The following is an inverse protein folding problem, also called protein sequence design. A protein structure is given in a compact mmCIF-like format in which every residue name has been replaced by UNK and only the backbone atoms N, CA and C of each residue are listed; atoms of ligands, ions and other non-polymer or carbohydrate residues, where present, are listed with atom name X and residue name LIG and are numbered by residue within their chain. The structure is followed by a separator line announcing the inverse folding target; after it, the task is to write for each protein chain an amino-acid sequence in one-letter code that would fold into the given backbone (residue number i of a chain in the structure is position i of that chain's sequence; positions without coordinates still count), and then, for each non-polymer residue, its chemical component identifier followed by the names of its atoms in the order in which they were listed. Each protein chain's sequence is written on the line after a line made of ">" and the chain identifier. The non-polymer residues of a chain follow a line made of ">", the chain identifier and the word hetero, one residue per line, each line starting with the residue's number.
data_IF_485644506575
#
_entry.id   IF_485644506575
#
_cell.length_a   1.000
_cell.length_b   1.000
_cell.length_c   1.000
_cell.angle_alpha   90.00
_cell.angle_beta   90.00
_cell.angle_gamma   90.00
#
_symmetry.space_group_name_H-M   'P 1'
#
loop_
_entity.id
_entity.type
_entity.pdbx_description
1 polymer ?
#
# COMPACT_ATOMS: atom_id res chain seq x y z
N UNK A 1 -18.51 20.60 15.83
CA UNK A 1 -17.78 20.95 14.83
C UNK A 1 -16.94 21.78 15.10
N UNK A 2 -15.52 21.62 15.57
CA UNK A 2 -14.74 22.60 16.10
C UNK A 2 -13.83 23.05 15.16
N UNK A 3 -14.61 23.96 14.01
CA UNK A 3 -13.74 24.71 12.68
C UNK A 3 -12.62 25.51 13.48
N UNK A 4 -11.24 25.13 13.10
CA UNK A 4 -10.24 26.50 12.97
C UNK A 4 -10.60 27.76 12.67
N UNK A 5 -10.32 28.60 13.66
CA UNK A 5 -10.67 30.14 12.60
C UNK A 5 -9.62 30.33 11.40
N UNK A 6 -9.20 31.16 10.48
CA UNK A 6 -8.57 31.15 9.63
C UNK A 6 -7.20 31.30 10.05
N UNK A 7 -6.98 32.66 11.23
CA UNK A 7 -5.97 32.71 11.72
C UNK A 7 -5.16 31.75 12.37
N UNK A 8 -6.27 30.50 12.73
CA UNK A 8 -5.69 29.55 13.69
C UNK A 8 -4.66 28.88 12.20
N UNK A 9 -5.69 28.80 11.26
CA UNK A 9 -4.85 27.91 10.14
C UNK A 9 -3.68 28.94 9.15
N UNK A 10 -4.03 29.79 8.98
CA UNK A 10 -2.72 31.20 8.78
C UNK A 10 -1.16 30.66 9.96
N UNK A 11 -1.59 30.85 11.57
CA UNK A 11 -0.70 30.79 12.17
C UNK A 11 0.44 29.23 11.92
N UNK A 12 -0.34 28.57 11.86
CA UNK A 12 0.12 27.29 11.74
C UNK A 12 0.82 27.07 10.09
N UNK A 13 0.37 27.37 9.43
CA UNK A 13 1.00 28.06 8.07
C UNK A 13 2.83 28.46 8.11
N UNK A 14 2.53 29.59 8.77
CA UNK A 14 3.97 29.77 9.37
C UNK A 14 4.62 29.94 10.24
N UNK A 15 4.07 28.58 11.02
CA UNK A 15 5.10 27.46 11.93
C UNK A 15 5.98 27.15 11.03
N UNK A 16 5.08 26.31 10.30
CA UNK A 16 5.54 25.05 9.44
C UNK A 16 6.35 25.65 8.39
N UNK A 17 6.14 26.85 7.58
CA UNK A 17 7.18 27.44 6.74
C UNK A 17 8.45 27.72 7.29
N UNK A 18 8.63 28.42 8.75
CA UNK A 18 9.99 29.04 9.38
C UNK A 18 11.10 28.35 8.98
N UNK A 19 11.31 26.69 9.47
CA UNK A 19 12.49 25.98 9.20
C UNK A 19 12.80 26.27 7.49
N UNK A 20 11.82 26.53 6.60
CA UNK A 20 12.27 26.42 5.05
C UNK A 20 12.43 27.14 4.54
N UNK A 21 11.75 28.71 5.23
CA UNK A 21 12.01 30.20 4.55
C UNK A 21 13.42 30.63 5.71
N UNK A 22 13.92 29.98 6.82
CA UNK A 22 15.55 30.16 7.88
C UNK A 22 16.22 29.26 6.32
N UNK A 23 16.14 28.08 5.88
CA UNK A 23 17.49 27.10 5.18
C UNK A 23 17.29 28.21 3.25
N UNK A 24 16.18 28.82 3.09
CA UNK A 24 15.98 28.86 1.86
C UNK A 24 16.44 30.57 0.93
N UNK A 25 15.41 31.12 2.05
CA UNK A 25 15.21 32.77 2.26
C UNK A 25 15.93 33.45 3.46
N UNK A 26 16.76 33.51 4.08
CA UNK A 26 16.68 33.84 5.31
C UNK A 26 16.38 35.21 5.67
N UNK A 27 16.59 35.85 4.63
CA UNK A 27 16.36 37.63 4.64
C UNK A 27 15.06 37.86 4.62
N UNK A 28 13.96 36.88 4.70
CA UNK A 28 12.48 36.84 5.01
C UNK A 28 11.50 36.35 6.27
N UNK A 29 13.05 35.64 7.07
CA UNK A 29 12.92 34.88 8.47
C UNK A 29 12.19 36.00 9.58
N UNK A 30 12.58 37.03 9.39
CA UNK A 30 12.05 38.13 10.63
C UNK A 30 10.76 38.60 9.76
N UNK A 31 10.67 39.03 8.64
CA UNK A 31 9.41 39.35 8.35
C UNK A 31 8.55 38.46 8.79
N UNK A 32 8.79 37.02 8.17
CA UNK A 32 7.73 35.75 8.63
C UNK A 32 6.96 35.87 10.07
N UNK A 33 8.10 35.78 10.72
CA UNK A 33 8.19 35.87 12.60
C UNK A 33 7.29 36.97 13.15
N UNK A 34 7.36 38.19 12.78
CA UNK A 34 6.54 39.27 12.41
C UNK A 34 4.89 39.35 12.14
N UNK A 35 4.80 38.11 11.00
CA UNK A 35 3.49 38.49 10.55
C UNK A 35 3.23 36.91 11.60
N UNK A 36 3.46 36.12 11.90
CA UNK A 36 3.33 35.23 12.91
C UNK A 36 2.71 35.30 14.06
N UNK A 37 3.70 36.46 14.20
CA UNK A 37 3.45 37.18 15.86
C UNK A 37 2.09 38.28 15.86
N UNK A 38 2.24 38.70 14.72
CA UNK A 38 0.41 39.68 14.09
C UNK A 38 -0.92 38.27 14.45
N UNK A 39 -0.51 37.75 13.71
CA UNK A 39 -1.54 36.57 13.32
C UNK A 39 -2.22 36.04 14.72
N UNK A 40 -1.31 35.54 15.57
CA UNK A 40 -1.31 35.11 17.02
C UNK A 40 -2.00 35.91 17.64
N UNK A 41 -1.69 37.10 17.53
CA UNK A 41 -2.15 38.34 18.28
C UNK A 41 -3.41 38.63 18.05
N UNK A 42 -4.25 38.14 17.00
CA UNK A 42 -5.84 37.73 16.52
C UNK A 42 -6.58 36.66 17.20
N UNK A 43 -6.05 35.54 17.46
CA UNK A 43 -6.25 34.45 18.18
C UNK A 43 -7.06 34.43 19.64
N UNK A 44 -7.86 33.65 19.26
CA UNK A 44 -8.36 34.12 21.06
C UNK A 44 -7.61 33.25 22.08
N UNK A 45 -7.87 33.64 23.46
CA UNK A 45 -6.98 33.09 24.21
C UNK A 45 -7.49 31.12 24.74
N UNK A 46 -7.98 30.51 24.14
CA UNK A 46 -7.91 29.69 23.90
C UNK A 46 -7.54 28.64 23.16
N UNK A 47 -7.29 29.64 22.35
CA UNK A 47 -6.50 29.74 20.33
C UNK A 47 -5.31 29.51 20.47
N UNK A 48 -5.16 30.40 21.54
CA UNK A 48 -3.55 31.04 21.97
C UNK A 48 -3.08 29.98 22.60
N UNK A 49 -3.64 29.39 23.46
CA UNK A 49 -3.06 28.41 24.57
C UNK A 49 -3.13 26.71 23.68
N UNK A 50 -3.93 26.47 22.56
CA UNK A 50 -3.91 25.12 21.53
C UNK A 50 -2.44 25.33 20.71
N UNK A 51 -2.06 26.27 19.90
CA UNK A 51 -1.45 26.57 19.31
C UNK A 51 -0.30 26.76 19.86
N UNK A 52 0.33 27.45 21.15
CA UNK A 52 1.19 27.34 21.83
C UNK A 52 1.87 25.70 22.36
N UNK A 53 0.46 24.86 22.79
CA UNK A 53 0.71 23.74 23.01
C UNK A 53 1.08 22.61 21.86
N UNK A 54 0.85 22.98 20.79
CA UNK A 54 1.17 22.56 19.92
C UNK A 54 2.72 22.97 18.74
N UNK A 55 2.78 23.36 19.70
CA UNK A 55 4.40 23.90 18.80
C UNK A 55 5.74 23.03 19.67
N UNK A 56 5.61 23.62 20.40
CA UNK A 56 6.53 22.53 21.45
C UNK A 56 5.53 21.46 20.89
N UNK A 57 6.17 20.52 19.94
CA UNK A 57 5.65 18.84 19.56
C UNK A 57 6.11 18.32 21.04
N UNK A 58 5.04 17.58 21.34
CA UNK A 58 5.53 17.25 22.70
C UNK A 58 7.01 15.79 22.24
N UNK A 59 7.78 15.39 23.29
CA UNK A 59 8.83 14.88 23.20
C UNK A 59 7.60 13.33 22.33
N UNK A 60 8.44 12.71 21.68
CA UNK A 60 7.69 11.56 20.80
C UNK A 60 7.79 10.49 22.12
N UNK A 61 6.67 10.03 22.27
CA UNK A 61 6.36 8.64 23.26
C UNK A 61 7.25 8.01 22.69
N UNK A 62 7.71 6.90 23.46
CA UNK A 62 8.04 5.81 22.83
C UNK A 62 7.24 5.03 23.10
N UNK A 63 7.02 3.81 22.28
CA UNK A 63 6.16 2.55 22.02
C UNK A 63 6.02 2.48 23.32
N UNK A 64 6.49 2.02 25.11
CA UNK A 64 6.44 2.02 25.80
C UNK A 64 5.86 2.82 26.91
N UNK A 65 5.53 3.73 26.32
CA UNK A 65 5.36 4.79 27.29
C UNK A 65 3.93 5.10 26.69
N UNK A 66 3.65 4.99 25.11
CA UNK A 66 2.12 4.52 24.90
C UNK A 66 1.44 3.55 25.60
N UNK A 67 2.29 2.67 25.24
CA UNK A 67 1.49 1.06 26.01
C UNK A 67 1.50 1.43 27.51
N UNK A 68 2.05 1.69 28.46
CA UNK A 68 2.24 1.97 29.74
C UNK A 68 0.42 3.01 30.12
N UNK A 69 0.60 4.36 28.65
CA UNK A 69 -0.36 5.24 28.99
C UNK A 69 -1.96 4.37 28.75
N UNK A 70 -1.72 3.88 27.70
CA UNK A 70 -2.91 3.14 27.69
C UNK A 70 -3.51 2.14 28.69
N UNK A 71 -2.67 0.96 29.22
CA UNK A 71 -3.36 0.01 30.28
C UNK A 71 -3.40 1.19 31.22
N UNK A 72 -2.85 2.14 31.74
CA UNK A 72 -3.83 3.36 32.69
C UNK A 72 -5.20 3.59 32.60
N UNK A 73 -5.78 3.34 31.29
CA UNK A 73 -6.94 4.01 30.95
C UNK A 73 -8.35 3.25 31.85
N UNK A 74 -9.07 3.76 32.24
CA UNK A 74 -9.67 3.05 33.50
C UNK A 74 -11.06 2.58 32.29
N UNK A 75 -11.65 2.89 31.25
CA UNK A 75 -12.35 2.93 30.24
C UNK A 75 -12.09 1.77 29.67
N UNK A 76 -12.13 0.49 29.63
CA UNK A 76 -12.06 -0.68 28.77
C UNK A 76 -11.62 -0.15 27.27
N UNK A 77 -12.53 0.38 26.79
CA UNK A 77 -12.76 0.87 25.44
C UNK A 77 -12.12 1.65 24.77
N UNK A 78 -11.72 2.65 25.66
CA UNK A 78 -10.19 3.89 25.55
C UNK A 78 -9.15 3.15 26.17
N UNK A 79 -8.77 2.13 26.49
CA UNK A 79 -7.72 1.16 26.39
C UNK A 79 -7.26 0.90 25.58
N UNK A 80 -8.21 0.19 24.67
CA UNK A 80 -8.03 -1.02 23.86
C UNK A 80 -7.60 -0.44 22.80
N UNK A 81 -8.56 0.93 22.47
CA UNK A 81 -8.18 1.64 21.52
C UNK A 81 -6.69 2.38 21.75
N UNK A 82 -6.16 2.86 22.63
CA UNK A 82 -5.27 3.31 22.74
C UNK A 82 -3.90 2.47 22.73
N UNK A 83 -4.28 1.15 23.19
CA UNK A 83 -3.37 0.23 22.83
C UNK A 83 -3.13 -0.59 21.44
N UNK A 84 -4.07 -0.19 20.42
CA UNK A 84 -4.54 -0.29 18.86
C UNK A 84 -3.44 0.65 18.37
N UNK A 85 -3.52 2.19 18.77
CA UNK A 85 -2.97 3.51 17.95
C UNK A 85 -1.79 2.83 18.74
N UNK A 86 -0.87 2.63 19.91
CA UNK A 86 0.11 2.59 19.82
C UNK A 86 0.74 1.38 18.90
N UNK A 87 0.25 0.16 18.67
CA UNK A 87 0.73 -0.75 17.52
C UNK A 87 0.69 -0.19 16.47
N UNK A 88 -0.73 0.42 15.72
CA UNK A 88 -0.73 0.75 14.56
C UNK A 88 0.63 2.27 14.15
N UNK A 89 0.59 3.06 14.85
CA UNK A 89 1.59 4.06 14.86
C UNK A 89 3.26 4.41 15.96
N UNK A 90 2.81 3.98 17.06
CA UNK A 90 4.44 3.94 17.81
C UNK A 90 5.41 2.66 17.28
N UNK A 91 4.99 1.52 16.65
CA UNK A 91 4.83 0.05 16.81
C UNK A 91 6.22 -0.04 16.01
N UNK A 92 6.46 1.15 14.92
CA UNK A 92 7.38 0.37 13.48
C UNK A 92 8.68 -0.08 13.92
N UNK A 93 9.88 0.65 15.04
CA UNK A 93 10.36 -0.09 15.38
C UNK A 93 10.82 -1.36 16.46
N UNK A 94 9.39 -1.94 16.82
CA UNK A 94 8.94 -2.90 17.66
C UNK A 94 9.28 -4.39 16.64
N UNK A 95 9.33 -5.39 17.31
CA UNK A 95 9.49 -6.85 16.87
C UNK A 95 7.87 -6.73 17.00
N UNK A 96 7.65 -8.10 15.54
CA UNK A 96 6.40 -8.36 15.31
C UNK A 96 5.96 -9.47 16.77
N UNK A 97 7.31 -9.81 17.56
CA UNK A 97 6.64 -10.91 18.95
C UNK A 97 5.95 -9.87 20.06
N UNK A 98 6.86 -8.54 20.12
CA UNK A 98 6.55 -7.23 21.36
C UNK A 98 5.02 -7.02 20.75
N UNK A 99 5.00 -6.71 19.85
CA UNK A 99 3.24 -5.95 18.81
C UNK A 99 2.42 -6.99 19.01
N UNK A 100 2.59 -8.49 18.95
CA UNK A 100 1.58 -9.17 19.44
C UNK A 100 1.22 -9.61 20.95
N UNK A 101 2.26 -9.56 21.54
CA UNK A 101 1.98 -9.42 23.13
C UNK A 101 1.59 -8.51 23.24
N UNK A 102 1.46 -7.08 22.77
CA UNK A 102 0.75 -5.78 23.24
C UNK A 102 -0.65 -6.03 22.41
N UNK A 103 -0.84 -7.32 21.37
CA UNK A 103 -2.49 -6.91 21.00
C UNK A 103 -2.73 -8.20 21.49
N UNK A 104 -2.28 -9.31 22.49
CA UNK A 104 -2.44 -9.91 23.02
C UNK A 104 -3.29 -9.07 24.57
N UNK A 105 -3.64 -8.17 24.81
CA UNK A 105 -4.10 -7.50 26.18
C UNK A 105 -5.49 -6.49 25.35
N UNK A 106 -5.58 -6.77 24.28
CA UNK A 106 -6.80 -6.27 23.69
C UNK A 106 -7.96 -7.65 23.83
N UNK A 107 -8.84 -6.87 24.72
CA UNK A 107 -10.14 -8.17 24.99
C UNK A 107 -11.13 -8.54 23.52
N UNK A 108 -11.18 -7.74 23.00
CA UNK A 108 -12.17 -7.59 22.05
C UNK A 108 -11.54 -8.38 21.15
N UNK A 109 -11.76 -9.42 20.38
CA UNK A 109 -11.44 -10.86 19.78
C UNK A 109 -11.59 -10.10 18.38
N UNK A 110 -12.36 -9.36 17.96
CA UNK A 110 -12.57 -9.01 16.39
C UNK A 110 -11.68 -7.71 16.17
N UNK A 111 -11.18 -6.94 17.27
CA UNK A 111 -10.47 -5.69 16.84
C UNK A 111 -8.75 -6.83 17.08
N UNK A 112 -8.72 -7.18 18.19
CA UNK A 112 -7.44 -8.16 17.97
C UNK A 112 -7.10 -8.80 16.65
N UNK A 113 -7.63 -9.40 16.28
CA UNK A 113 -7.55 -10.54 14.41
C UNK A 113 -6.93 -9.38 13.79
N UNK A 114 -8.20 -8.00 13.75
CA UNK A 114 -7.88 -6.97 12.62
C UNK A 114 -6.87 -6.94 12.64
N UNK A 115 -6.43 -6.29 13.84
CA UNK A 115 -5.28 -6.07 14.06
C UNK A 115 -3.68 -6.51 13.98
N UNK A 116 -3.65 -8.23 14.56
CA UNK A 116 -2.84 -9.18 13.96
C UNK A 116 -2.15 -9.05 13.22
N UNK A 117 -3.59 -8.95 12.00
CA UNK A 117 -3.86 -9.55 10.79
C UNK A 117 -3.01 -8.10 10.03
N UNK A 118 -3.41 -7.08 9.96
CA UNK A 118 -2.51 -5.91 9.44
C UNK A 118 -1.58 -5.66 9.96
N UNK A 119 -1.01 -6.40 10.89
CA UNK A 119 0.39 -6.18 11.62
C UNK A 119 1.18 -7.26 10.74
N UNK A 120 0.92 -8.54 10.67
CA UNK A 120 1.60 -9.42 9.35
C UNK A 120 1.61 -9.17 8.36
N UNK A 121 0.45 -8.58 7.48
CA UNK A 121 0.52 -7.72 6.59
C UNK A 121 1.67 -6.80 6.32
N UNK A 122 1.94 -5.81 6.95
CA UNK A 122 2.94 -4.73 7.12
C UNK A 122 4.00 -5.08 7.36
N UNK A 123 4.67 -6.47 7.87
CA UNK A 123 5.66 -6.63 8.38
C UNK A 123 6.06 -7.78 7.59
N UNK A 124 5.43 -8.35 6.84
CA UNK A 124 5.78 -9.57 5.50
C UNK A 124 6.56 -8.03 4.58
N UNK A 125 5.57 -7.06 4.21
CA UNK A 125 5.72 -5.98 3.64
C UNK A 125 6.99 -5.57 3.18
N UNK A 126 7.99 -5.24 4.54
CA UNK A 126 8.75 -4.76 5.42
C UNK A 126 9.90 -5.83 4.96
N UNK A 127 9.76 -6.87 5.30
CA UNK A 127 10.84 -8.17 5.36
C UNK A 127 10.76 -8.40 3.90
N UNK A 128 10.02 -8.11 3.29
CA UNK A 128 10.66 -8.25 1.45
C UNK A 128 11.05 -6.97 1.19
N UNK A 129 10.83 -6.18 1.39
CA UNK A 129 11.99 -4.33 0.83
C UNK A 129 13.39 -4.76 1.96
N UNK A 130 13.48 -5.73 3.02
CA UNK A 130 14.58 -6.05 3.37
C UNK A 130 15.03 -7.00 3.05
N UNK A 131 14.59 -7.50 1.83
CA UNK A 131 15.27 -8.64 1.60
C UNK A 131 15.59 -10.34 2.28
N UNK A 132 14.43 -10.15 3.28
CA UNK A 132 14.34 -11.04 4.35
C UNK A 132 13.16 -11.95 3.60
N UNK A 133 13.32 -12.49 2.41
CA UNK A 133 12.19 -13.46 2.04
C UNK A 133 11.56 -14.47 2.70
N UNK A 134 12.30 -15.90 3.63
CA UNK A 134 11.96 -16.39 4.49
C UNK A 134 11.39 -15.76 5.78
N UNK A 135 11.44 -15.18 6.14
CA UNK A 135 10.86 -14.38 6.88
C UNK A 135 9.55 -13.79 6.80
N UNK A 136 9.87 -13.28 5.64
CA UNK A 136 8.48 -12.30 4.36
C UNK A 136 7.40 -13.59 4.32
N UNK A 137 8.30 -14.94 4.37
CA UNK A 137 6.85 -15.93 3.40
C UNK A 137 6.63 -16.62 4.94
N UNK A 138 7.21 -17.12 6.04
CA UNK A 138 6.77 -16.99 7.26
C UNK A 138 5.59 -16.16 7.91
N UNK A 139 6.10 -14.71 7.61
CA UNK A 139 5.00 -13.71 7.98
C UNK A 139 3.45 -13.91 7.05
N UNK A 140 3.56 -13.69 6.00
CA UNK A 140 2.42 -14.22 4.93
C UNK A 140 1.45 -15.12 5.42
N UNK A 141 2.44 -16.08 5.82
CA UNK A 141 1.59 -17.47 6.15
C UNK A 141 0.10 -17.10 7.39
N UNK A 142 0.79 -16.01 8.15
CA UNK A 142 -0.12 -15.62 9.09
C UNK A 142 -1.50 -14.65 8.85
N UNK A 143 -1.57 -14.14 7.66
CA UNK A 143 -2.45 -13.40 7.21
C UNK A 143 -3.74 -13.70 7.01
N UNK A 144 -4.61 -13.77 7.50
CA UNK A 144 -5.57 -14.44 7.36
C UNK A 144 -6.93 -14.00 6.29
N UNK A 145 -6.33 -12.50 5.33
CA UNK A 145 -7.41 -12.78 4.26
C UNK A 145 -5.94 -13.38 2.91
N UNK A 146 -6.88 -13.99 2.25
CA UNK A 146 -6.43 -14.81 1.31
C UNK A 146 -6.04 -14.12 0.30
N UNK A 147 -6.63 -13.06 -0.16
CA UNK A 147 -6.23 -11.91 -1.60
C UNK A 147 -4.86 -11.39 -0.80
N UNK A 148 -5.00 -10.99 0.77
CA UNK A 148 -3.76 -10.27 0.58
C UNK A 148 -2.55 -11.02 0.65
N UNK A 149 -2.64 -12.33 1.36
CA UNK A 149 -1.57 -13.73 1.34
C UNK A 149 -1.21 -14.41 -0.08
N UNK A 150 -2.31 -13.86 -0.89
CA UNK A 150 -2.08 -14.03 -2.51
C UNK A 150 -0.81 -13.09 -2.89
N UNK A 151 -1.02 -11.83 -2.83
CA UNK A 151 -0.66 -10.71 -3.27
C UNK A 151 1.25 -10.81 -2.66
N UNK A 152 1.33 -10.90 -0.99
CA UNK A 152 2.40 -11.25 -0.50
C UNK A 152 3.38 -12.33 -1.27
N UNK A 153 2.58 -13.25 -1.28
CA UNK A 153 3.61 -14.63 -2.32
C UNK A 153 3.84 -14.03 -3.22
N UNK A 154 2.73 -13.24 -4.03
CA UNK A 154 3.39 -13.05 -5.21
C UNK A 154 5.02 -11.95 -5.36
N UNK A 155 4.64 -11.02 -4.53
CA UNK A 155 5.89 -9.89 -4.12
C UNK A 155 6.87 -11.06 -3.43
N UNK A 156 6.72 -11.81 -2.58
CA UNK A 156 8.00 -12.94 -2.29
C UNK A 156 8.60 -13.22 -3.68
N UNK A 157 7.77 -13.88 -4.73
CA UNK A 157 8.62 -14.98 -5.75
C UNK A 157 9.01 -13.66 -6.81
N UNK A 158 8.55 -11.98 -6.96
CA UNK A 158 9.03 -11.49 -8.05
C UNK A 158 10.50 -11.37 -7.22
N UNK A 159 11.15 -10.94 -5.87
CA UNK A 159 12.07 -10.88 -5.23
C UNK A 159 12.37 -11.78 -5.37
N UNK A 160 12.07 -12.88 -5.21
CA UNK A 160 12.83 -14.30 -5.65
C UNK A 160 13.28 -14.40 -6.89
N UNK A 161 12.47 -14.55 -8.42
CA UNK A 161 13.60 -14.28 -9.42
C UNK A 161 14.27 -13.66 -9.80
N UNK A 162 14.29 -12.27 -9.18
CA UNK A 162 15.56 -11.30 -9.07
C UNK A 162 16.69 -11.50 -8.78
N UNK A 163 16.86 -12.30 -7.33
CA UNK A 163 17.67 -12.50 -6.54
C UNK A 163 18.28 -13.68 -6.87
N UNK A 164 17.46 -15.41 -7.65
CA UNK A 164 17.88 -16.60 -7.35
C UNK A 164 17.52 -16.40 -9.13
N UNK A 165 18.59 -17.38 -9.58
CA UNK A 165 18.30 -18.03 -10.99
C UNK A 165 17.87 -19.14 -10.76
N UNK A 166 16.83 -19.76 -9.57
CA UNK A 166 16.31 -20.74 -9.69
C UNK A 166 15.08 -20.95 -9.65
N UNK A 167 14.25 -21.08 -10.72
CA UNK A 167 12.73 -21.15 -11.28
C UNK A 167 12.33 -22.23 -10.09
N UNK A 168 12.69 -23.15 -9.89
CA UNK A 168 11.97 -24.28 -9.50
C UNK A 168 11.01 -23.72 -7.93
N UNK A 169 12.18 -22.96 -7.49
CA UNK A 169 11.42 -22.12 -5.96
C UNK A 169 10.46 -21.04 -6.21
N UNK A 170 10.37 -20.45 -7.19
CA UNK A 170 9.93 -19.10 -7.77
C UNK A 170 8.84 -19.73 -8.33
N UNK A 171 8.24 -20.90 -8.72
CA UNK A 171 7.43 -21.91 -9.22
C UNK A 171 6.33 -22.20 -8.10
N UNK A 172 7.43 -22.71 -6.84
CA UNK A 172 6.47 -23.31 -5.41
C UNK A 172 5.32 -22.40 -4.76
N UNK A 173 6.55 -20.33 -5.32
CA UNK A 173 5.96 -19.86 -4.68
C UNK A 173 4.53 -19.20 -5.83
N UNK A 174 4.46 -19.12 -6.64
CA UNK A 174 3.51 -19.06 -7.93
C UNK A 174 2.45 -20.14 -7.26
N UNK A 175 2.50 -21.40 -7.28
CA UNK A 175 1.40 -22.04 -7.06
C UNK A 175 0.72 -21.76 -5.40
N UNK A 176 1.69 -21.19 -4.04
CA UNK A 176 1.02 -20.80 -3.62
C UNK A 176 0.24 -19.51 -3.48
N UNK A 177 0.64 -18.70 -4.34
CA UNK A 177 -0.55 -17.45 -4.97
C UNK A 177 -1.25 -18.15 -5.58
N UNK A 178 -1.32 -18.93 -6.62
CA UNK A 178 -2.70 -19.55 -6.96
C UNK A 178 -3.69 -20.54 -5.88
N UNK A 179 -2.91 -21.02 -5.26
CA UNK A 179 -3.86 -21.78 -4.23
C UNK A 179 -4.69 -20.91 -3.03
N UNK A 180 -4.14 -19.74 -2.55
CA UNK A 180 -4.90 -18.37 -2.15
C UNK A 180 -5.73 -17.50 -2.79
N UNK A 181 -5.15 -17.12 -3.90
CA UNK A 181 -5.97 -16.81 -4.74
C UNK A 181 -7.76 -17.07 -4.91
N UNK A 182 -7.45 -18.98 -5.43
CA UNK A 182 -8.85 -19.78 -5.66
C UNK A 182 -9.95 -19.81 -4.84
N UNK A 183 -9.15 -19.47 -3.29
CA UNK A 183 -9.81 -19.35 -2.22
C UNK A 183 -10.28 -17.97 -1.99
N UNK A 184 -9.72 -16.82 -2.15
CA UNK A 184 -10.09 -15.99 -2.02
C UNK A 184 -11.34 -14.72 -2.51
N UNK A 185 -11.94 -14.04 -2.31
CA UNK A 185 -13.09 -12.95 -2.62
C UNK A 185 -12.11 -12.46 -3.94
N UNK A 186 -13.38 -12.23 -5.16
CA UNK A 186 -12.92 -11.53 -6.03
C UNK A 186 -12.79 -9.93 -5.66
N UNK A 187 -11.28 -9.45 -5.14
CA UNK A 187 -11.04 -8.19 -4.78
C UNK A 187 -10.04 -7.43 -6.03
N UNK A 188 -9.67 -6.64 -5.82
CA UNK A 188 -8.66 -5.74 -6.87
C UNK A 188 -7.68 -6.44 -6.53
N UNK A 189 -7.49 -6.60 -5.13
CA UNK A 189 -6.04 -7.34 -4.73
C UNK A 189 -5.55 -8.82 -5.13
N UNK A 190 -6.95 -9.10 -5.27
CA UNK A 190 -6.51 -10.80 -5.73
C UNK A 190 -6.16 -10.67 -7.63
N UNK A 191 -6.82 -9.99 -8.04
CA UNK A 191 -6.89 -9.58 -9.40
C UNK A 191 -5.59 -9.33 -9.56
N UNK A 192 -5.18 -8.18 -9.18
CA UNK A 192 -3.73 -7.47 -9.13
C UNK A 192 -2.70 -8.86 -8.80
N UNK A 193 -2.63 -9.53 -7.89
CA UNK A 193 -2.23 -11.29 -7.67
C UNK A 193 -2.04 -11.73 -8.92
N UNK A 194 -3.20 -11.78 -9.75
CA UNK A 194 -3.14 -13.06 -10.45
C UNK A 194 -2.66 -12.78 -12.32
N UNK A 195 -2.91 -11.43 -12.22
CA UNK A 195 -2.05 -10.43 -13.27
C UNK A 195 -0.52 -10.15 -13.21
N UNK A 196 -0.14 -10.32 -12.15
CA UNK A 196 1.45 -10.76 -11.82
C UNK A 196 1.51 -11.63 -11.59
N UNK A 197 1.14 -13.13 -11.63
CA UNK A 197 1.20 -14.41 -11.47
C UNK A 197 1.65 -14.39 -13.38
N UNK A 198 0.34 -14.44 -13.73
CA UNK A 198 0.04 -14.31 -15.05
C UNK A 198 2.12 -13.95 -15.79
N UNK A 199 2.15 -12.91 -15.54
CA UNK A 199 3.22 -11.75 -16.08
C UNK A 199 4.39 -12.70 -15.49
N UNK A 200 4.35 -13.29 -14.19
CA UNK A 200 5.76 -14.32 -13.70
C UNK A 200 5.91 -15.36 -14.58
N UNK A 201 5.22 -15.67 -14.88
CA UNK A 201 4.71 -17.20 -15.84
C UNK A 201 5.19 -17.19 -16.82
N UNK A 202 5.07 -15.76 -17.70
CA UNK A 202 6.19 -15.91 -18.74
C UNK A 202 7.66 -16.21 -18.96
N UNK A 203 8.21 -16.08 -18.02
CA UNK A 203 9.04 -16.41 -18.10
C UNK A 203 9.60 -17.67 -17.40
N UNK A 204 8.82 -18.55 -16.70
CA UNK A 204 8.51 -19.21 -15.91
C UNK A 204 8.15 -20.92 -16.54
N UNK A 205 6.74 -20.68 -17.23
CA UNK A 205 6.24 -21.86 -17.75
C UNK A 205 5.47 -20.77 -18.72
N UNK A 206 5.98 -20.55 -19.83
CA UNK A 206 4.54 -19.51 -20.99
C UNK A 206 3.68 -20.54 -20.76
N UNK A 207 3.29 -21.77 -21.23
CA UNK A 207 1.76 -22.65 -21.73
C UNK A 207 0.91 -21.98 -20.57
N UNK A 208 1.63 -21.62 -19.22
CA UNK A 208 0.33 -21.58 -17.77
C UNK A 208 -0.30 -20.14 -18.38
N UNK A 209 0.73 -18.96 -18.86
CA UNK A 209 0.05 -17.50 -19.19
C UNK A 209 -0.94 -17.25 -19.45
N UNK A 210 -1.51 -17.47 -20.25
CA UNK A 210 -3.10 -17.48 -21.18
C UNK A 210 -3.91 -17.85 -20.23
N UNK A 211 -4.06 -19.17 -19.45
CA UNK A 211 -5.00 -19.66 -18.84
C UNK A 211 -5.23 -18.54 -17.39
N UNK A 212 -4.23 -18.42 -16.90
CA UNK A 212 -4.12 -17.88 -15.68
C UNK A 212 -4.58 -16.41 -15.86
N UNK A 213 -3.87 -15.42 -16.82
CA UNK A 213 -4.80 -14.41 -17.65
C UNK A 213 -6.20 -14.45 -17.91
N UNK A 214 -6.67 -15.61 -17.63
CA UNK A 214 -8.09 -15.49 -17.98
C UNK A 214 -8.46 -15.80 -16.82
N UNK A 215 -8.25 -16.47 -15.90
CA UNK A 215 -8.25 -16.26 -14.69
C UNK A 215 -8.69 -14.98 -13.78
N UNK A 216 -7.50 -14.12 -14.39
CA UNK A 216 -7.79 -12.52 -13.85
C UNK A 216 -8.57 -12.02 -14.31
N UNK A 217 -8.98 -11.48 -15.58
CA UNK A 217 -10.10 -11.25 -16.31
C UNK A 217 -11.12 -11.60 -15.54
N UNK A 218 -11.97 -13.54 -15.47
CA UNK A 218 -12.83 -13.57 -14.12
C UNK A 218 -12.79 -12.68 -13.12
N UNK A 219 -11.42 -13.36 -12.58
CA UNK A 219 -12.30 -12.24 -11.03
C UNK A 219 -12.28 -10.49 -11.42
N UNK A 220 -11.60 -9.92 -12.14
CA UNK A 220 -11.48 -8.17 -12.19
C UNK A 220 -13.48 -7.89 -12.88
N UNK A 221 -14.07 -8.88 -13.53
CA UNK A 221 -15.04 -8.76 -14.09
C UNK A 221 -16.24 -9.46 -12.79
N UNK A 222 -15.74 -9.71 -11.68
CA UNK A 222 -16.91 -10.05 -10.43
C UNK A 222 -16.82 -8.78 -9.87
N UNK A 223 -15.79 -7.76 -9.63
CA UNK A 223 -15.35 -6.37 -9.17
C UNK A 223 -16.89 -5.69 -9.52
N UNK A 224 -17.20 -4.96 -8.70
CA UNK A 224 -18.61 -4.13 -8.76
C UNK A 224 -17.34 -2.52 -8.71
N UNK A 225 -17.75 -1.99 -9.88
CA UNK A 225 -16.82 -0.47 -10.34
C UNK A 225 -15.75 -0.74 -10.14
N UNK A 226 -14.37 -2.02 -10.45
CA UNK A 226 -13.08 -2.16 -10.43
C UNK A 226 -12.53 -0.76 -10.58
N UNK A 227 -11.53 -0.14 -10.07
CA UNK A 227 -10.72 0.74 -10.25
C UNK A 227 -9.55 0.17 -9.89
N UNK A 228 -8.38 -0.07 -10.78
CA UNK A 228 -6.86 -0.16 -10.89
C UNK A 228 -5.72 0.70 -10.85
N UNK A 229 -6.70 2.25 -10.57
CA UNK A 229 -5.91 3.82 -10.56
C UNK A 229 -5.22 3.62 -9.29
N UNK A 230 -5.79 3.78 -8.22
CA UNK A 230 -5.27 3.04 -6.93
C UNK A 230 -4.45 2.36 -6.62
N UNK A 231 -2.91 2.47 -5.99
CA UNK A 231 -2.02 1.78 -5.36
C UNK A 231 -2.39 1.12 -3.89
N UNK A 232 -3.30 1.82 -3.61
CA UNK A 232 -3.37 1.63 -1.82
C UNK A 232 -5.00 1.37 -1.64
N UNK A 233 -4.63 -0.27 -1.11
CA UNK A 233 -5.84 -0.41 -0.38
C UNK A 233 -6.32 -0.01 1.52
N UNK A 234 -7.07 0.95 1.01
CA UNK A 234 -7.88 1.21 2.54
C UNK A 234 -8.24 0.22 3.30
N UNK A 235 -8.28 -0.02 4.54
CA UNK A 235 -8.64 -0.89 5.41
C UNK A 235 -8.55 -0.28 7.01
N UNK A 236 -10.17 -0.64 7.24
CA UNK A 236 -10.39 0.05 8.46
C UNK A 236 -10.66 -1.15 9.35
N UNK A 237 -9.38 -0.43 10.63
CA UNK A 237 -9.68 -1.66 11.52
C UNK A 237 -9.99 -0.48 13.10
N UNK A 238 -12.13 -1.31 13.56
CA UNK A 238 -12.44 -0.93 14.31
C UNK A 238 -12.97 -1.67 15.35
N UNK A 239 -13.14 -1.18 16.48
CA UNK A 239 -13.37 -1.65 17.78
C UNK A 239 -14.59 -1.30 18.28
N UNK A 240 -14.98 -0.98 19.55
CA UNK A 240 -16.17 -0.41 20.20
C UNK A 240 -15.06 0.52 20.40
N UNK A 241 -15.80 2.09 20.14
CA UNK A 241 -15.13 3.29 20.65
C UNK A 241 -14.28 3.75 19.67
N UNK A 242 -13.27 3.22 18.41
CA UNK A 242 -12.50 3.34 17.95
C UNK A 242 -12.38 2.79 16.48
N UNK A 243 -11.68 3.58 15.55
CA UNK A 243 -11.34 3.44 14.32
C UNK A 243 -10.31 4.29 14.24
N UNK A 244 -9.63 3.62 13.17
CA UNK A 244 -8.36 3.78 12.39
C UNK A 244 -8.62 3.11 10.81
N UNK A 245 -8.09 4.19 9.95
CA UNK A 245 -7.88 3.48 8.30
C UNK A 245 -6.13 3.52 8.44
N UNK A 246 -6.29 2.30 8.11
CA UNK A 246 -4.66 1.64 7.84
C UNK A 246 -4.75 2.04 6.08
N UNK A 247 -3.65 2.16 5.68
CA UNK A 247 -3.77 1.78 3.48
C UNK A 247 -2.69 1.16 4.25
N UNK A 248 -2.65 -0.36 3.16
CA UNK A 248 -2.24 -1.43 2.53
C UNK A 248 -1.57 -1.05 1.10
N UNK A 249 -0.62 -0.68 0.89
CA UNK A 249 -0.05 -0.28 -0.21
C UNK A 249 0.29 -1.81 -0.99
N UNK A 250 -0.55 -1.69 -2.20
CA UNK A 250 -1.01 -2.87 -3.11
C UNK A 250 -0.55 -2.27 -4.79
N UNK A 251 0.87 -2.27 -4.96
CA UNK A 251 1.92 -1.45 -5.87
C UNK A 251 1.99 -2.13 -6.90
N UNK A 252 1.45 -2.34 -8.22
CA UNK A 252 1.54 -3.66 -8.97
C UNK A 252 0.99 -3.19 -10.07
N UNK A 253 0.17 -4.60 -10.77
CA UNK A 253 -0.16 -4.78 -12.11
C UNK A 253 -1.49 -4.71 -11.66
N UNK A 254 -1.76 -3.09 -12.82
CA UNK A 254 -2.88 -3.11 -13.49
C UNK A 254 -3.53 -4.22 -15.01
N UNK A 255 -4.48 -3.82 -15.19
CA UNK A 255 -4.80 -4.65 -16.77
C UNK A 255 -4.04 -4.26 -17.89
N UNK A 256 -3.51 -2.34 -17.68
CA UNK A 256 -2.84 -2.03 -18.78
C UNK A 256 -1.42 -2.52 -18.88
N UNK A 257 -0.89 -2.52 -17.55
CA UNK A 257 0.57 -3.08 -17.46
C UNK A 257 0.76 -4.33 -17.94
N UNK A 258 -0.33 -5.48 -16.81
CA UNK A 258 -0.16 -7.17 -17.31
C UNK A 258 -0.33 -7.19 -18.57
N UNK A 259 -1.29 -6.92 -19.13
CA UNK A 259 -1.27 -7.36 -20.67
C UNK A 259 -0.88 -7.07 -21.66
N UNK A 260 0.00 -5.78 -21.69
CA UNK A 260 1.34 -5.27 -22.21
C UNK A 260 2.20 -6.38 -22.09
N UNK A 261 2.58 -6.38 -20.97
CA UNK A 261 3.69 -7.12 -20.91
C UNK A 261 3.50 -9.04 -21.65
N UNK A 262 2.53 -9.17 -21.34
CA UNK A 262 2.50 -10.38 -21.23
C UNK A 262 2.01 -10.85 -23.31
N UNK A 263 1.44 -9.91 -23.57
CA UNK A 263 1.43 -9.75 -25.34
C UNK A 263 3.25 -8.95 -25.93
N UNK A 264 3.97 -9.53 -24.96
CA UNK A 264 5.54 -9.57 -25.91
C UNK A 264 5.88 -10.80 -25.96
N UNK A 265 4.77 -11.59 -25.44
CA UNK A 265 5.31 -12.96 -25.49
C UNK A 265 3.90 -13.88 -26.31
N UNK A 266 2.98 -13.39 -25.99
CA UNK A 266 1.42 -14.12 -26.25
C UNK A 266 0.78 -12.70 -26.88
N UNK A 267 0.79 -11.63 -28.03
CA UNK A 267 -0.07 -10.92 -28.22
C UNK A 267 -1.12 -11.21 -28.35
N UNK A 268 -1.75 -12.33 -29.47
CA UNK A 268 -3.11 -12.66 -29.90
C UNK A 268 -4.06 -13.49 -29.21
N UNK A 269 -3.21 -14.00 -27.89
CA UNK A 269 -4.23 -14.23 -26.40
C UNK A 269 -4.88 -13.31 -25.77
N UNK A 270 -3.81 -12.52 -25.23
CA UNK A 270 -3.82 -11.51 -24.54
C UNK A 270 -4.38 -10.37 -25.53
N UNK A 271 -4.70 -9.85 -26.82
CA UNK A 271 -5.89 -9.41 -27.38
C UNK A 271 -7.20 -9.94 -26.87
N UNK A 272 -7.36 -11.24 -27.16
CA UNK A 272 -8.42 -12.35 -27.08
C UNK A 272 -9.33 -11.94 -25.94
N UNK A 273 -8.12 -11.92 -25.06
CA UNK A 273 -8.82 -12.09 -23.37
C UNK A 273 -9.14 -10.22 -22.93
N UNK A 274 -8.48 -9.44 -23.70
CA UNK A 274 -9.08 -7.95 -23.18
C UNK A 274 -10.08 -7.93 -23.76
N UNK A 275 -10.73 -8.37 -25.17
CA UNK A 275 -12.08 -8.24 -25.23
C UNK A 275 -13.15 -8.60 -24.13
N UNK A 276 -12.36 -9.56 -23.41
CA UNK A 276 -13.36 -10.18 -22.21
C UNK A 276 -13.82 -9.58 -20.92
N UNK A 277 -13.04 -7.81 -20.97
CA UNK A 277 -13.71 -7.54 -20.02
C UNK A 277 -15.20 -7.12 -20.36
N UNK A 278 -15.33 -6.92 -18.96
CA UNK A 278 -17.07 -6.31 -19.06
C UNK A 278 -17.20 -5.12 -18.91
N UNK A 279 -16.20 -4.29 -18.16
CA UNK A 279 -16.02 -3.02 -17.44
C UNK A 279 -15.51 -2.46 -19.17
N UNK A 280 -16.03 -1.51 -19.53
CA UNK A 280 -15.96 -0.97 -21.50
C UNK A 280 -14.75 -0.20 -21.49
N UNK A 281 -14.71 0.90 -20.02
CA UNK A 281 -13.40 1.63 -20.37
C UNK A 281 -11.93 0.74 -19.79
N UNK A 282 -12.28 -0.23 -18.94
CA UNK A 282 -10.91 -1.42 -18.71
C UNK A 282 -10.69 -1.81 -20.01
N UNK A 283 -11.89 -2.65 -20.51
CA UNK A 283 -11.55 -3.39 -21.95
C UNK A 283 -10.85 -2.24 -22.98
N UNK A 284 -11.14 -0.75 -23.04
CA UNK A 284 -10.67 0.27 -24.26
C UNK A 284 -8.93 0.09 -23.78
N UNK A 285 -9.02 0.66 -22.22
CA UNK A 285 -7.86 0.97 -22.35
C UNK A 285 -6.65 -0.16 -22.07
N UNK A 286 -6.79 -1.30 -21.65
CA UNK A 286 -6.10 -2.72 -22.24
C UNK A 286 -6.06 -2.81 -23.73
N UNK A 287 -7.20 -2.85 -24.11
CA UNK A 287 -6.37 -2.82 -25.83
C UNK A 287 -5.70 -1.87 -26.51
N UNK A 288 -5.88 -0.17 -26.03
CA UNK A 288 -4.86 0.92 -26.29
C UNK A 288 -3.83 0.62 -25.98
N UNK A 289 -3.15 -0.15 -24.65
CA UNK A 289 -2.10 -0.76 -24.21
C UNK A 289 -1.30 -1.80 -24.72
N UNK A 290 -2.22 -2.63 -25.31
CA UNK A 290 -1.56 -3.54 -26.79
C UNK A 290 -0.94 -2.93 -28.14
N UNK A 291 -2.35 -2.02 -28.19
CA UNK A 291 -1.65 -1.44 -29.31
C UNK A 291 -0.37 -0.38 -29.58
N UNK A 292 -0.05 0.20 -28.41
CA UNK A 292 1.13 0.98 -28.17
C UNK A 292 2.21 -0.11 -28.33
N UNK A 293 1.65 -1.30 -27.61
CA UNK A 293 3.40 -1.97 -27.80
C UNK A 293 3.70 -2.37 -29.33
N UNK A 294 2.68 -2.56 -30.35
CA UNK A 294 2.89 -2.33 -31.71
C UNK A 294 3.56 -1.37 -31.94
N UNK A 295 3.10 -0.27 -31.93
CA UNK A 295 3.38 0.98 -32.35
C UNK A 295 4.85 1.20 -32.02
N UNK A 296 5.42 0.95 -30.71
CA UNK A 296 6.46 0.89 -30.25
C UNK A 296 7.67 0.05 -30.96
N UNK A 297 7.01 -1.52 -31.24
CA UNK A 297 8.19 -1.90 -32.40
C UNK A 297 8.42 -1.77 -33.85
N UNK A 298 6.98 -0.79 -34.14
CA UNK A 298 7.19 -0.22 -35.92
C UNK A 298 8.39 0.87 -35.25
N UNK A 299 8.82 1.42 -34.53
CA UNK A 299 9.15 2.87 -34.68
C UNK A 299 10.92 2.43 -34.21
N UNK A 300 10.90 1.22 -33.51
CA UNK A 300 11.99 0.59 -33.49
C UNK A 300 12.72 0.01 -34.52
N UNK A 301 12.04 -0.80 -35.11
CA UNK A 301 11.88 -1.23 -36.70
C UNK A 301 12.33 0.61 -37.52
N UNK A 302 11.63 0.95 -37.61
CA UNK A 302 12.16 1.84 -38.51
C UNK A 302 13.05 3.10 -38.13
N UNK A 303 14.00 3.37 -36.93
CA UNK A 303 15.16 3.44 -36.43
C UNK A 303 15.95 2.74 -37.01
N UNK A 304 16.34 1.30 -36.62
CA UNK A 304 17.56 0.73 -36.90
C UNK A 304 17.24 0.38 -38.54
N UNK A 305 16.56 0.68 -39.24
CA UNK A 305 16.92 0.57 -41.12
C UNK A 305 17.79 2.33 -41.52
N UNK A 306 16.89 2.93 -40.37
CA UNK A 306 17.68 4.32 -40.54
C UNK A 306 19.33 4.56 -40.50
N UNK A 307 19.43 3.65 -39.35
CA UNK A 307 20.94 3.56 -38.52
C UNK A 307 21.62 2.83 -39.82
N UNK A 308 21.11 1.44 -40.19
CA UNK A 308 22.11 1.12 -41.09
C UNK A 308 22.06 1.14 -42.22
N UNK A 309 21.73 2.25 -42.86
CA UNK A 309 21.95 3.06 -43.94
C UNK A 309 22.97 4.59 -43.65
N UNK A 310 23.24 5.00 -42.55
CA UNK A 310 24.64 5.72 -41.91
C UNK A 310 25.72 4.82 -42.18
#
# INVERSE_FOLDING_TARGET
>A
EDHYSDAHQIWFAFTRLEPQVESALPDLLEPLRQAKGNVFALLSQKDQQRVTDRVIEPPKKSFDELVEEAERQPNPQIREGSLAMAILFGGNSETIERLSDVAAKIDDPALRDKLLNWLYFDRAQQAIKDQKLDLAKKLASKVAELDQRAYLYLKIAEESIKSTKNDADARELLEEVLTAAAKAPDTEVKARALLGVAYLYTRVDANRTIAILSDAVKSINHIESPDFSNEDAGRRIEGRGFGAYATMSTPGFSPENGFREIAKYDFDGALYLSGNFRDKALRAMTALALVDLCLQKTRERTRADKAKKK
#
